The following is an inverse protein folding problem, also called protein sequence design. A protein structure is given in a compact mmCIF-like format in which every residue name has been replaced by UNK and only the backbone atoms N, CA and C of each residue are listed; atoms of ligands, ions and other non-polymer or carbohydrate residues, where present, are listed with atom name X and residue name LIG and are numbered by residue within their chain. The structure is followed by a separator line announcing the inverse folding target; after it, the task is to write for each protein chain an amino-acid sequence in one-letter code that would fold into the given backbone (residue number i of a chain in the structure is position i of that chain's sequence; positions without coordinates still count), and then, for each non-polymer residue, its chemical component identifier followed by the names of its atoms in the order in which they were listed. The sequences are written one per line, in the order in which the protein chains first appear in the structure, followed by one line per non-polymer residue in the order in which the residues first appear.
data_IF_634300599015
#
_entry.id   IF_634300599015
#
_cell.length_a   1.000
_cell.length_b   1.000
_cell.length_c   1.000
_cell.angle_alpha   90.00
_cell.angle_beta   90.00
_cell.angle_gamma   90.00
#
_symmetry.space_group_name_H-M   'P 1'
#
loop_
_entity.id
_entity.type
_entity.pdbx_description
1 polymer ?
#
# COMPACT_ATOMS: atom_id res chain seq x y z
N UNK A 1 -18.96 16.97 -6.54
CA UNK A 1 -18.16 15.51 -5.92
C UNK A 1 -19.56 15.45 -5.67
N UNK A 2 -19.26 13.47 -5.58
CA UNK A 2 -20.40 12.83 -5.07
C UNK A 2 -20.83 12.37 -3.83
N UNK A 3 -21.87 12.09 -3.40
CA UNK A 3 -21.78 11.59 -2.45
C UNK A 3 -21.12 10.83 -1.37
N UNK A 4 -20.07 9.27 -2.18
CA UNK A 4 -19.52 8.46 -1.62
C UNK A 4 -18.24 9.22 -1.46
N UNK A 5 -17.82 9.99 -2.43
CA UNK A 5 -16.67 11.19 -2.22
C UNK A 5 -16.74 11.75 -1.27
N UNK A 6 -17.46 12.56 -0.52
CA UNK A 6 -18.10 13.48 -0.14
C UNK A 6 -17.55 12.51 1.73
N UNK A 7 -18.35 10.92 1.72
CA UNK A 7 -18.12 10.69 3.19
C UNK A 7 -16.93 10.07 2.86
N UNK A 8 -15.98 9.63 2.08
CA UNK A 8 -14.63 9.17 1.94
C UNK A 8 -13.19 10.16 2.40
N UNK A 9 -14.01 11.59 1.92
CA UNK A 9 -13.14 12.48 2.39
C UNK A 9 -13.55 13.16 4.06
N UNK A 10 -14.56 12.62 4.88
CA UNK A 10 -14.85 12.89 5.65
C UNK A 10 -13.95 11.63 6.95
N UNK A 11 -14.53 10.54 6.48
CA UNK A 11 -13.14 9.23 7.27
C UNK A 11 -11.74 9.49 6.77
N UNK A 12 -11.20 10.11 6.22
CA UNK A 12 -10.04 10.58 5.87
C UNK A 12 -9.29 11.01 6.96
N UNK A 13 -10.31 11.98 7.59
CA UNK A 13 -9.72 13.26 8.15
C UNK A 13 -9.85 12.27 9.90
N UNK A 14 -10.99 11.43 10.23
CA UNK A 14 -10.94 10.63 11.31
C UNK A 14 -9.43 9.85 11.19
N UNK A 15 -9.21 9.32 10.29
CA UNK A 15 -8.13 8.06 10.01
C UNK A 15 -7.32 9.56 10.25
N UNK A 16 -6.70 10.28 9.76
CA UNK A 16 -5.58 11.48 10.36
C UNK A 16 -5.25 11.39 11.68
N UNK A 17 -6.83 11.82 12.29
CA UNK A 17 -6.72 12.10 13.78
C UNK A 17 -6.32 11.02 14.99
N UNK A 18 -6.66 9.57 14.64
CA UNK A 18 -6.59 8.99 14.85
C UNK A 18 -5.40 8.28 14.85
N UNK A 19 -4.47 8.30 13.94
CA UNK A 19 -2.99 8.21 14.01
C UNK A 19 -2.51 9.42 14.47
N UNK A 20 -2.35 10.71 14.22
CA UNK A 20 -2.14 11.41 15.14
C UNK A 20 -2.33 11.37 16.88
N UNK A 21 -3.33 11.01 17.07
CA UNK A 21 -3.79 10.28 18.77
C UNK A 21 -2.32 9.26 19.65
N UNK A 22 -2.33 8.86 18.48
CA UNK A 22 -0.95 7.62 18.67
C UNK A 22 -0.07 8.64 19.74
N UNK A 23 0.33 9.94 18.92
CA UNK A 23 1.73 10.55 19.51
C UNK A 23 1.36 11.64 20.53
N UNK A 24 0.20 12.07 19.75
CA UNK A 24 -0.32 13.58 20.32
C UNK A 24 -1.34 13.76 21.60
N UNK A 25 -1.46 14.62 22.49
CA UNK A 25 -2.71 14.30 23.18
C UNK A 25 -4.06 14.80 22.68
N UNK A 26 -5.06 14.94 23.46
CA UNK A 26 -6.27 15.73 22.95
C UNK A 26 -5.88 17.05 23.27
N UNK A 27 -5.44 17.34 24.25
CA UNK A 27 -5.16 18.61 24.33
C UNK A 27 -3.96 19.57 23.26
N UNK A 28 -3.28 18.60 23.26
CA UNK A 28 -2.48 18.87 21.52
C UNK A 28 -3.56 19.34 20.33
N UNK A 29 -4.16 18.10 19.96
CA UNK A 29 -4.40 18.06 19.09
C UNK A 29 -5.85 19.37 19.16
N UNK A 30 -6.28 19.58 20.46
CA UNK A 30 -7.05 21.05 20.13
C UNK A 30 -6.40 22.31 20.27
N UNK A 31 -5.59 21.98 20.37
CA UNK A 31 -4.43 23.47 19.89
C UNK A 31 -4.13 23.40 18.34
N UNK A 32 -4.00 22.53 17.83
CA UNK A 32 -3.98 22.40 16.06
C UNK A 32 -5.13 22.24 15.32
N UNK A 33 -5.87 22.11 15.93
CA UNK A 33 -7.14 22.35 15.51
C UNK A 33 -8.02 23.41 15.68
N UNK A 34 -7.96 23.77 16.65
CA UNK A 34 -9.13 24.34 17.66
C UNK A 34 -10.25 23.68 17.89
N UNK A 35 -10.60 22.91 17.99
CA UNK A 35 -11.90 21.87 18.55
C UNK A 35 -11.86 22.04 19.91
N UNK A 36 -13.33 21.61 20.48
CA UNK A 36 -12.94 20.91 22.18
C UNK A 36 -12.49 19.95 21.78
N UNK A 37 -11.50 19.25 22.96
CA UNK A 37 -11.34 17.76 23.36
C UNK A 37 -12.84 16.85 23.42
N UNK A 38 -13.85 17.71 23.46
CA UNK A 38 -14.95 16.18 23.83
C UNK A 38 -15.51 16.30 21.69
N UNK A 39 -15.27 17.35 21.61
CA UNK A 39 -15.69 17.06 19.77
C UNK A 39 -14.61 15.81 18.78
N UNK A 40 -13.56 16.48 19.74
CA UNK A 40 -12.46 15.25 19.11
C UNK A 40 -12.28 14.46 19.30
N UNK A 41 -12.62 13.54 20.63
CA UNK A 41 -13.30 12.43 21.48
C UNK A 41 -14.11 11.82 20.15
N UNK A 42 -15.33 12.74 19.66
CA UNK A 42 -16.57 12.01 19.03
C UNK A 42 -16.08 11.81 17.76
N UNK A 43 -15.20 12.89 17.39
CA UNK A 43 -14.60 12.12 15.72
C UNK A 43 -13.90 11.07 15.94
N UNK A 44 -12.65 11.20 17.13
CA UNK A 44 -11.86 9.76 16.90
C UNK A 44 -12.32 8.65 16.90
N UNK A 45 -13.06 8.26 18.34
CA UNK A 45 -14.11 7.63 18.26
C UNK A 45 -15.36 7.29 17.00
N UNK A 46 -15.11 8.06 16.08
CA UNK A 46 -16.41 7.83 15.17
C UNK A 46 -17.92 7.83 15.60
N UNK A 47 -18.18 8.30 16.31
CA UNK A 47 -19.56 8.97 17.02
C UNK A 47 -19.96 9.92 16.10
N UNK A 48 -19.44 10.76 15.46
CA UNK A 48 -20.26 11.88 14.86
C UNK A 48 -19.17 11.88 13.81
N UNK A 49 -19.41 12.15 12.44
CA UNK A 49 -18.37 12.94 11.55
C UNK A 49 -18.42 14.15 11.32
N UNK A 50 -17.71 14.84 10.85
CA UNK A 50 -17.61 16.03 10.84
C UNK A 50 -17.97 16.46 9.11
N UNK A 51 -18.65 17.65 9.33
CA UNK A 51 -19.39 18.48 7.77
C UNK A 51 -18.21 18.16 6.65
N UNK A 52 -18.63 18.61 5.67
CA UNK A 52 -17.65 18.30 4.62
C UNK A 52 -16.48 19.80 4.60
N UNK A 53 -17.45 20.59 5.14
CA UNK A 53 -16.59 21.84 5.47
C UNK A 53 -15.14 21.53 6.14
N UNK A 54 -16.28 21.34 7.12
CA UNK A 54 -15.30 21.11 8.15
C UNK A 54 -13.86 20.00 8.34
N UNK A 55 -14.30 19.09 7.23
CA UNK A 55 -13.55 18.39 6.97
C UNK A 55 -12.06 18.90 6.57
N UNK A 56 -12.64 19.20 5.21
CA UNK A 56 -11.44 20.28 4.52
C UNK A 56 -10.69 21.27 5.43
N UNK A 57 -10.84 21.84 6.30
CA UNK A 57 -10.46 22.68 7.34
C UNK A 57 -9.55 21.64 8.37
N UNK A 58 -9.77 20.94 8.60
CA UNK A 58 -9.30 19.72 9.50
C UNK A 58 -8.32 19.12 9.09
N UNK A 59 -8.33 18.72 7.75
CA UNK A 59 -7.46 17.93 6.73
C UNK A 59 -6.12 19.08 6.36
N UNK A 60 -6.24 20.53 6.22
CA UNK A 60 -5.48 21.49 6.28
C UNK A 60 -4.67 21.24 7.70
N UNK A 61 -5.36 21.78 8.61
CA UNK A 61 -5.17 21.63 9.95
C UNK A 61 -3.33 20.84 10.13
N UNK A 62 -4.47 19.22 9.90
CA UNK A 62 -3.57 18.30 10.55
C UNK A 62 -2.26 17.82 9.28
N UNK A 63 -2.63 18.33 8.29
CA UNK A 63 -1.64 17.78 7.37
C UNK A 63 -0.10 18.20 7.48
N UNK A 64 0.39 19.26 8.19
CA UNK A 64 1.64 19.56 8.27
C UNK A 64 2.36 18.65 9.47
N UNK A 65 1.69 18.16 10.17
CA UNK A 65 1.60 17.32 11.30
C UNK A 65 1.33 15.37 11.02
N UNK A 66 1.13 15.30 9.89
CA UNK A 66 0.84 13.99 9.17
C UNK A 66 1.84 13.61 8.02
N UNK A 67 3.74 13.38 8.17
CA UNK A 67 4.26 12.80 6.78
C UNK A 67 3.70 11.47 6.93
N UNK A 68 3.51 10.61 5.72
CA UNK A 68 3.12 9.53 6.14
C UNK A 68 4.65 8.92 5.64
N UNK A 69 5.85 9.10 4.99
CA UNK A 69 6.76 8.44 5.05
C UNK A 69 7.70 8.89 6.50
N UNK A 70 7.70 9.58 6.66
CA UNK A 70 8.06 9.87 8.26
C UNK A 70 7.54 9.06 9.66
N UNK A 71 6.17 8.65 9.16
CA UNK A 71 5.15 7.70 10.37
C UNK A 71 5.63 6.67 9.92
N UNK A 72 5.97 6.22 8.75
CA UNK A 72 6.31 4.58 8.11
C UNK A 72 7.55 4.31 9.08
N UNK A 73 8.50 5.77 8.65
CA UNK A 73 10.25 5.14 9.17
C UNK A 73 10.19 5.48 10.41
N UNK A 74 9.46 5.86 11.34
CA UNK A 74 9.28 6.30 12.85
C UNK A 74 8.65 5.06 13.36
N UNK A 75 8.04 3.97 12.75
CA UNK A 75 7.86 2.22 13.21
C UNK A 75 8.37 1.61 12.83
N UNK A 76 9.27 1.75 12.11
CA UNK A 76 10.37 0.66 11.69
C UNK A 76 11.63 0.39 12.70
N UNK A 77 11.61 -0.92 13.21
CA UNK A 77 12.57 -1.11 14.18
C UNK A 77 13.73 -1.95 13.67
N UNK A 78 14.74 -1.84 13.09
CA UNK A 78 16.12 -2.42 13.25
C UNK A 78 16.54 -2.98 13.86
N UNK A 79 17.20 -4.38 14.09
CA UNK A 79 17.98 -4.81 14.28
C UNK A 79 19.15 -5.02 14.36
N UNK A 80 19.99 -5.99 15.15
CA UNK A 80 21.79 -5.97 14.99
C UNK A 80 22.50 -6.05 13.96
N UNK A 81 21.81 -6.83 13.15
CA UNK A 81 22.02 -7.35 11.69
C UNK A 81 21.22 -6.49 10.23
N UNK A 82 20.55 -5.12 10.70
CA UNK A 82 19.99 -4.43 9.43
C UNK A 82 18.56 -4.57 8.77
N UNK A 83 18.41 -6.09 9.73
CA UNK A 83 16.84 -6.08 8.82
C UNK A 83 15.17 -5.28 10.04
N UNK A 84 14.33 -5.01 9.20
CA UNK A 84 13.50 -4.48 10.18
C UNK A 84 12.04 -4.70 9.97
N UNK A 85 11.11 -4.61 11.30
CA UNK A 85 10.26 -4.96 11.09
C UNK A 85 9.11 -4.22 10.65
N UNK A 86 7.83 -4.62 9.33
CA UNK A 86 7.62 -4.02 8.56
C UNK A 86 5.81 -4.39 9.52
N UNK A 87 5.75 -5.79 10.43
CA UNK A 87 4.52 -5.74 10.81
C UNK A 87 3.62 -4.66 11.86
N UNK A 88 4.91 -3.81 12.66
CA UNK A 88 3.97 -2.31 13.08
C UNK A 88 3.37 -1.21 12.39
N UNK A 89 3.47 -1.53 10.92
CA UNK A 89 2.63 -0.25 9.58
C UNK A 89 1.82 -1.48 8.85
N UNK A 90 2.24 -2.43 8.18
CA UNK A 90 1.35 -3.43 7.69
C UNK A 90 -0.31 -3.68 8.80
N UNK A 91 -0.13 -3.61 9.92
CA UNK A 91 -1.29 -3.83 10.93
C UNK A 91 -2.05 -2.89 11.18
N UNK A 92 -1.68 -1.41 10.55
CA UNK A 92 -2.26 -0.23 10.85
C UNK A 92 -3.28 -0.17 9.64
N UNK A 93 -4.38 -0.27 9.50
CA UNK A 93 -5.45 0.11 8.76
C UNK A 93 -5.43 1.64 8.41
N UNK A 94 -5.65 2.35 9.19
CA UNK A 94 -5.91 3.73 9.09
C UNK A 94 -4.70 4.12 8.19
N UNK A 95 -3.53 3.95 8.31
CA UNK A 95 -2.25 4.32 7.85
C UNK A 95 -2.22 3.97 6.80
N UNK A 96 -2.08 2.35 6.52
CA UNK A 96 -2.12 1.86 4.82
C UNK A 96 -3.63 2.82 4.09
N UNK A 97 -4.63 2.98 4.89
CA UNK A 97 -5.58 3.75 3.90
C UNK A 97 -5.59 4.96 3.54
N UNK A 98 -4.47 5.95 4.37
CA UNK A 98 -4.20 7.19 3.92
C UNK A 98 -2.74 6.61 2.52
N UNK A 99 -1.87 6.19 3.08
CA UNK A 99 -0.96 5.74 2.04
C UNK A 99 -1.93 5.08 0.99
N UNK A 100 -2.49 3.89 0.44
CA UNK A 100 -3.58 3.50 -0.71
C UNK A 100 -4.44 4.77 -0.98
N UNK A 101 -4.70 5.84 -0.68
CA UNK A 101 -5.21 7.30 -1.10
C UNK A 101 -3.64 7.68 -1.97
N UNK A 102 -3.06 7.78 -1.72
CA UNK A 102 -1.72 8.50 -1.73
C UNK A 102 -1.23 8.11 -3.38
N UNK A 103 -1.15 6.63 -3.45
CA UNK A 103 -0.72 6.16 -4.52
C UNK A 103 -2.12 5.51 -5.42
N UNK A 104 -2.78 5.83 -5.05
CA UNK A 104 -4.52 5.44 -6.03
C UNK A 104 -4.32 6.90 -6.90
N UNK A 105 -4.13 7.75 -6.65
CA UNK A 105 -3.85 9.15 -7.27
C UNK A 105 -2.97 9.39 -8.36
N UNK A 106 -2.16 8.05 -7.96
CA UNK A 106 -0.55 8.05 -9.14
C UNK A 106 -1.48 7.68 -10.18
N UNK A 107 -2.02 6.17 -9.78
CA UNK A 107 -2.64 5.09 -10.75
C UNK A 107 -3.97 5.94 -11.35
N UNK A 108 -4.78 6.33 -11.12
CA UNK A 108 -5.90 6.86 -11.62
C UNK A 108 -6.32 6.56 -13.01
N UNK A 109 -5.12 7.31 -13.77
CA UNK A 109 -5.46 7.72 -15.77
C UNK A 109 -4.18 6.80 -15.89
N UNK A 110 -3.90 5.70 -15.32
CA UNK A 110 -3.27 4.40 -16.12
C UNK A 110 -4.03 3.33 -16.96
N UNK A 111 -5.19 3.52 -16.49
CA UNK A 111 -6.21 2.61 -16.64
C UNK A 111 -6.07 0.90 -16.01
N UNK A 112 -5.46 1.24 -14.95
CA UNK A 112 -5.32 -0.15 -13.90
C UNK A 112 -6.70 -0.65 -13.97
N UNK A 113 -6.60 -1.72 -13.64
CA UNK A 113 -7.98 -2.79 -13.65
C UNK A 113 -7.44 -4.19 -12.61
N UNK A 114 -5.84 -4.37 -12.02
CA UNK A 114 -5.54 -5.36 -11.37
C UNK A 114 -4.62 -4.95 -10.45
N UNK A 115 -4.83 -5.35 -9.21
CA UNK A 115 -3.46 -5.52 -8.28
C UNK A 115 -3.17 -6.63 -7.73
N UNK A 116 -1.42 -7.09 -8.37
CA UNK A 116 -1.25 -8.16 -8.21
C UNK A 116 0.36 -8.19 -6.88
N UNK A 117 0.68 -8.65 -6.15
CA UNK A 117 1.57 -8.84 -4.97
C UNK A 117 2.02 -10.45 -4.77
N UNK A 118 2.79 -10.67 -4.52
CA UNK A 118 3.50 -12.12 -3.54
C UNK A 118 2.89 -11.84 -2.29
N UNK A 119 2.44 -12.93 -2.00
CA UNK A 119 2.08 -13.50 -0.61
C UNK A 119 3.39 -13.48 0.15
N UNK A 120 3.26 -13.41 1.36
CA UNK A 120 1.90 -12.64 2.86
C UNK A 120 1.86 -11.70 2.78
N UNK A 121 3.10 -10.70 3.21
CA UNK A 121 3.43 -9.34 3.67
C UNK A 121 2.92 -7.85 2.83
N UNK A 122 3.05 -8.06 1.63
CA UNK A 122 2.62 -7.22 0.21
C UNK A 122 1.17 -7.08 0.87
N UNK A 123 0.07 -8.29 1.25
CA UNK A 123 -1.54 -8.71 1.01
C UNK A 123 -1.91 -7.38 1.54
N UNK A 124 -1.79 -6.72 2.84
CA UNK A 124 -2.44 -6.16 3.38
C UNK A 124 -2.81 -4.60 2.72
N UNK A 125 -1.16 -4.18 2.19
CA UNK A 125 -0.86 -2.97 1.36
C UNK A 125 -1.94 -3.07 -0.03
N UNK A 126 -1.63 -3.85 -0.58
CA UNK A 126 -2.05 -4.19 -2.23
C UNK A 126 -4.06 -4.26 -1.90
N UNK A 127 -4.31 -4.94 -1.17
CA UNK A 127 -5.98 -4.90 -1.10
C UNK A 127 -6.28 -3.30 -0.54
N UNK A 128 -5.38 -2.63 -0.04
CA UNK A 128 -5.64 -1.20 0.41
C UNK A 128 -6.17 -0.14 -0.76
N UNK A 129 -4.68 -0.51 -1.15
CA UNK A 129 -4.79 0.49 -2.91
C UNK A 129 -5.93 -0.66 -3.78
N UNK A 130 -5.83 -1.97 -3.99
CA UNK A 130 -7.04 -2.14 -4.67
C UNK A 130 -8.27 -1.80 -5.09
N UNK A 131 -8.71 -1.71 -3.07
CA UNK A 131 -9.92 -1.08 -2.85
C UNK A 131 -9.89 0.48 -3.06
N UNK A 132 -8.86 1.30 -2.74
CA UNK A 132 -8.92 2.49 -3.33
C UNK A 132 -9.04 3.13 -4.77
N UNK A 133 -9.12 2.03 -5.76
CA UNK A 133 -8.78 2.60 -7.13
C UNK A 133 -10.21 1.32 -7.60
N UNK A 134 -10.59 0.72 -6.78
CA UNK A 134 -11.98 -0.13 -7.10
C UNK A 134 -12.05 -0.66 -8.04
N UNK A 135 -10.79 -2.09 -7.95
CA UNK A 135 -10.27 -2.88 -8.40
C UNK A 135 -9.99 -4.71 -8.06
N UNK A 136 -9.65 -5.27 -8.25
CA UNK A 136 -9.80 -6.66 -7.51
C UNK A 136 -8.44 -6.73 -7.21
N UNK A 137 -7.49 -7.26 -6.24
CA UNK A 137 -6.33 -8.02 -5.52
C UNK A 137 -6.38 -9.21 -5.96
N UNK A 138 -4.85 -9.92 -6.27
CA UNK A 138 -4.33 -11.06 -6.87
C UNK A 138 -3.20 -11.47 -6.36
N UNK A 139 -2.76 -12.31 -5.77
CA UNK A 139 -1.27 -12.45 -5.00
C UNK A 139 -1.19 -14.03 -5.17
N UNK A 140 0.19 -13.91 -6.11
CA UNK A 140 0.52 -15.16 -5.99
C UNK A 140 1.33 -15.97 -4.51
N UNK A 141 1.35 -17.30 -4.91
CA UNK A 141 1.54 -18.59 -3.67
C UNK A 141 2.72 -18.93 -3.86
N UNK A 142 3.47 -19.09 -2.83
CA UNK A 142 4.88 -20.17 -2.79
C UNK A 142 4.06 -21.31 -2.82
N UNK A 143 2.74 -21.86 -2.77
CA UNK A 143 2.11 -23.26 -2.52
C UNK A 143 0.78 -22.99 -3.40
N UNK A 144 0.54 -23.89 -4.63
CA UNK A 144 -0.68 -24.29 -5.20
C UNK A 144 -1.65 -24.21 -4.56
N UNK A 145 -2.80 -23.65 -4.59
CA UNK A 145 -3.99 -23.79 -3.77
C UNK A 145 -4.74 -24.74 -3.95
N UNK A 146 -5.13 -25.63 -3.07
CA UNK A 146 -6.12 -26.95 -3.20
C UNK A 146 -7.34 -26.93 -4.07
N UNK A 147 -7.98 -27.16 -4.89
CA UNK A 147 -9.13 -27.33 -5.70
C UNK A 147 -8.79 -26.19 -7.05
N UNK A 148 -7.59 -25.58 -7.34
CA UNK A 148 -7.50 -25.16 -8.81
C UNK A 148 -6.22 -25.91 -9.17
N UNK A 149 -6.81 -26.40 -10.51
CA UNK A 149 -6.37 -27.01 -11.72
C UNK A 149 -4.60 -26.41 -12.30
N UNK A 150 -5.27 -25.46 -12.43
CA UNK A 150 -4.15 -24.55 -13.59
C UNK A 150 -3.55 -23.41 -13.11
N UNK A 151 -1.76 -23.27 -13.06
CA UNK A 151 -1.61 -22.70 -12.88
C UNK A 151 -0.21 -21.60 -13.66
N UNK A 152 0.08 -20.21 -13.82
CA UNK A 152 1.32 -19.89 -14.21
C UNK A 152 2.12 -19.76 -12.69
N UNK A 153 3.44 -20.51 -13.75
CA UNK A 153 4.58 -20.76 -12.74
C UNK A 153 5.69 -20.24 -12.94
N UNK A 154 6.40 -19.40 -11.85
CA UNK A 154 7.79 -18.70 -12.38
C UNK A 154 8.66 -19.29 -11.43
N UNK A 155 9.69 -19.98 -11.62
CA UNK A 155 10.91 -20.25 -10.52
C UNK A 155 11.95 -19.14 -10.23
N UNK A 156 12.37 -18.59 -9.11
CA UNK A 156 13.40 -17.60 -9.64
C UNK A 156 14.50 -18.32 -7.86
N UNK A 157 15.35 -17.23 -7.76
CA UNK A 157 16.80 -17.54 -6.38
C UNK A 157 16.30 -16.40 -5.94
N UNK A 158 15.78 -16.39 -4.41
CA UNK A 158 16.03 -15.33 -3.45
C UNK A 158 16.83 -15.43 -3.16
N UNK A 159 17.96 -13.81 -3.40
CA UNK A 159 19.41 -14.14 -3.22
C UNK A 159 19.60 -14.33 -1.74
N UNK A 160 18.09 -13.76 -0.85
CA UNK A 160 18.70 -14.45 1.20
C UNK A 160 18.99 -15.83 1.41
N UNK A 161 17.93 -16.76 0.14
CA UNK A 161 17.64 -18.25 0.70
C UNK A 161 17.97 -19.56 0.54
N UNK A 162 19.67 -18.58 -0.63
CA UNK A 162 20.20 -19.70 -1.53
C UNK A 162 19.61 -21.28 -2.47
N UNK A 163 17.94 -20.59 -2.51
CA UNK A 163 17.50 -21.88 -3.20
C UNK A 163 16.14 -21.56 -3.93
N UNK A 164 15.91 -22.43 -4.96
CA UNK A 164 14.99 -22.08 -5.55
C UNK A 164 13.67 -22.24 -5.08
N UNK A 165 12.64 -21.05 -5.02
CA UNK A 165 11.57 -20.44 -5.16
C UNK A 165 10.26 -20.43 -6.28
N UNK A 166 9.45 -21.24 -5.80
CA UNK A 166 8.28 -21.39 -6.94
C UNK A 166 7.09 -20.14 -6.92
N UNK A 167 6.40 -19.34 -7.48
CA UNK A 167 5.51 -18.46 -7.79
C UNK A 167 4.43 -19.09 -8.00
N UNK A 168 3.09 -19.13 -7.75
CA UNK A 168 2.34 -19.83 -8.03
C UNK A 168 0.76 -19.06 -8.50
N UNK A 169 0.69 -18.47 -9.76
CA UNK A 169 -0.77 -17.78 -9.59
C UNK A 169 -1.90 -18.87 -10.43
N UNK A 170 -3.27 -18.91 -10.18
CA UNK A 170 -4.37 -19.21 -10.45
C UNK A 170 -4.51 -18.59 -12.16
N UNK A 171 -4.70 -19.62 -13.45
CA UNK A 171 -4.37 -18.89 -14.58
C UNK A 171 -5.91 -18.07 -14.55
N UNK A 172 -6.63 -18.37 -14.00
CA UNK A 172 -8.36 -17.33 -14.04
C UNK A 172 -8.00 -15.66 -13.02
N UNK A 173 -6.51 -15.64 -12.33
CA UNK A 173 -6.65 -14.47 -11.67
C UNK A 173 -5.98 -13.37 -12.58
N UNK A 174 -5.76 -13.34 -13.71
CA UNK A 174 -4.74 -12.22 -14.69
C UNK A 174 -5.80 -12.67 -16.43
N UNK A 175 -6.49 -11.98 -16.61
CA UNK A 175 -7.18 -12.26 -17.75
C UNK A 175 -5.98 -11.71 -19.13
N UNK A 176 -5.83 -12.28 -20.46
CA UNK A 176 -5.02 -11.32 -21.44
C UNK A 176 -5.63 -9.73 -21.63
N UNK A 177 -4.42 -8.83 -21.86
CA UNK A 177 -4.91 -7.34 -21.97
C UNK A 177 -5.52 -6.40 -20.60
N UNK A 178 -5.53 -7.38 -19.64
CA UNK A 178 -5.60 -6.66 -17.87
C UNK A 178 -4.32 -5.64 -18.13
N UNK A 179 -4.76 -4.73 -17.05
CA UNK A 179 -3.33 -3.33 -16.70
C UNK A 179 -3.26 -3.93 -15.47
N UNK A 180 -1.66 -4.39 -14.79
CA UNK A 180 -1.34 -4.69 -13.96
C UNK A 180 -0.59 -3.57 -13.15
N UNK A 181 -1.14 -3.42 -12.18
CA UNK A 181 0.13 -2.91 -10.81
C UNK A 181 0.57 -3.71 -9.79
N UNK A 182 2.34 -4.36 -9.68
CA UNK A 182 2.62 -4.71 -8.53
C UNK A 182 3.00 -3.66 -7.99
N UNK A 183 2.28 -4.77 -6.60
CA UNK A 183 2.31 -4.23 -4.72
C UNK A 183 3.35 -5.05 -4.36
N UNK A 184 4.28 -4.35 -2.90
CA UNK A 184 4.40 -5.16 -2.51
C UNK A 184 5.10 -4.28 -0.94
N UNK A 185 5.48 -5.04 0.23
CA UNK A 185 5.71 -4.59 1.72
C UNK A 185 7.34 -3.85 1.29
N UNK A 186 8.14 -4.67 0.46
CA UNK A 186 9.97 -4.56 0.71
C UNK A 186 10.24 -5.03 -0.46
N UNK A 187 10.91 -4.02 -1.28
CA UNK A 187 11.71 -4.45 -2.31
C UNK A 187 13.36 -4.52 -1.71
N UNK A 188 13.98 -5.30 -1.81
CA UNK A 188 15.98 -5.64 -1.97
C UNK A 188 16.37 -5.91 -3.13
N UNK A 189 16.59 -7.13 -3.79
CA UNK A 189 17.19 -7.68 -5.19
C UNK A 189 16.22 -6.99 -6.20
N UNK A 190 15.15 -7.40 -5.99
CA UNK A 190 13.83 -7.17 -6.84
C UNK A 190 13.42 -8.48 -7.69
N UNK A 191 14.17 -9.58 -7.63
CA UNK A 191 13.86 -11.14 -7.81
C UNK A 191 12.21 -11.44 -7.80
N UNK A 192 11.95 -11.46 -6.60
CA UNK A 192 10.64 -11.50 -6.24
C UNK A 192 9.49 -10.81 -7.28
N UNK A 193 9.45 -9.28 -7.47
CA UNK A 193 8.43 -8.56 -8.17
C UNK A 193 9.14 -9.00 -9.98
N UNK A 194 10.67 -9.08 -10.50
CA UNK A 194 10.94 -9.86 -11.72
C UNK A 194 10.34 -11.12 -11.84
N UNK A 195 9.94 -12.08 -11.07
CA UNK A 195 9.19 -13.54 -10.94
C UNK A 195 7.78 -13.19 -11.30
N UNK A 196 7.17 -11.85 -10.25
CA UNK A 196 5.26 -11.41 -10.33
C UNK A 196 5.33 -10.58 -12.47
N UNK A 197 6.50 -10.31 -12.43
CA UNK A 197 6.37 -9.57 -13.92
C UNK A 197 6.49 -10.57 -15.25
N UNK A 198 6.97 -11.72 -14.66
CA UNK A 198 7.22 -12.90 -15.91
C UNK A 198 5.31 -13.57 -15.36
N UNK A 199 4.99 -13.61 -14.20
CA UNK A 199 3.56 -14.41 -14.37
C UNK A 199 2.46 -12.92 -15.22
N UNK A 200 3.02 -12.08 -15.07
CA UNK A 200 2.17 -10.57 -16.14
C UNK A 200 2.49 -11.54 -17.51
N UNK A 201 3.80 -11.55 -17.61
CA UNK A 201 3.69 -11.67 -19.72
C UNK A 201 3.24 -12.73 -19.75
N UNK A 202 3.21 -14.31 -18.62
CA UNK A 202 2.41 -15.49 -19.46
C UNK A 202 1.32 -15.16 -19.28
N UNK A 203 0.61 -14.26 -18.58
CA UNK A 203 -0.89 -13.93 -18.88
C UNK A 203 -1.16 -13.04 -19.84
N UNK A 204 -0.11 -12.64 -20.66
CA UNK A 204 -0.65 -11.75 -21.90
C UNK A 204 -0.91 -10.46 -21.41
N UNK A 205 -0.71 -9.63 -19.74
CA UNK A 205 -1.16 -8.72 -19.66
C UNK A 205 -0.26 -7.71 -19.26
N UNK A 206 -0.24 -6.17 -19.56
CA UNK A 206 -0.02 -5.60 -19.59
C UNK A 206 1.15 -4.93 -17.93
N UNK A 207 1.85 -4.53 -17.49
CA UNK A 207 2.46 -3.85 -16.54
C UNK A 207 2.57 -2.87 -16.84
N UNK A 208 1.60 -1.62 -15.86
CA UNK A 208 1.58 -0.56 -15.44
C UNK A 208 2.27 0.21 -14.29
N UNK A 209 3.11 -0.21 -13.82
CA UNK A 209 3.96 0.20 -12.76
C UNK A 209 4.10 -0.84 -11.24
N UNK A 210 4.79 -0.01 -11.06
CA UNK A 210 5.17 -1.30 -9.40
C UNK A 210 5.03 -0.32 -8.17
N UNK A 211 4.76 -0.85 -7.14
CA UNK A 211 4.61 0.71 -5.57
C UNK A 211 5.33 -0.04 -4.85
N UNK A 212 6.10 0.09 -3.35
CA UNK A 212 6.50 -0.76 -2.48
C UNK A 212 6.13 0.21 -1.26
N UNK A 213 5.78 -0.43 -0.18
CA UNK A 213 6.30 0.55 1.41
C UNK A 213 7.10 0.88 1.55
N UNK A 214 8.76 0.22 1.15
CA UNK A 214 9.93 0.18 1.50
C UNK A 214 10.48 -0.03 0.50
N UNK A 215 11.79 0.33 -0.14
CA UNK A 215 12.57 -0.09 -0.92
C UNK A 215 14.12 -0.30 -0.46
N UNK A 216 14.80 -0.73 -0.52
CA UNK A 216 16.37 -1.13 0.17
C UNK A 216 17.44 -0.71 -0.87
N UNK A 217 18.33 -0.01 -1.01
CA UNK A 217 19.27 0.23 -1.88
C UNK A 217 18.81 0.92 -3.59
N UNK A 218 19.39 0.99 -4.68
CA UNK A 218 18.98 1.04 -5.54
C UNK A 218 18.10 0.34 -6.58
N UNK A 219 17.09 -0.53 -6.06
CA UNK A 219 16.26 -1.55 -7.05
C UNK A 219 15.38 -0.98 -7.54
N UNK A 220 14.59 0.30 -7.31
CA UNK A 220 13.88 1.03 -7.96
C UNK A 220 14.42 1.30 -9.11
N UNK A 221 15.58 2.14 -9.18
CA UNK A 221 16.15 2.82 -10.55
C UNK A 221 16.60 1.63 -11.53
N UNK A 222 16.95 0.50 -11.04
CA UNK A 222 17.07 -0.56 -11.99
C UNK A 222 15.93 -1.16 -12.20
N UNK A 223 15.17 -1.62 -11.91
CA UNK A 223 13.38 -1.95 -11.83
C UNK A 223 13.11 -1.16 -12.94
N UNK A 224 12.88 0.25 -13.13
CA UNK A 224 12.48 1.40 -13.98
C UNK A 224 13.22 1.04 -14.96
N UNK A 225 14.99 1.08 -15.32
CA UNK A 225 15.50 1.02 -16.03
C UNK A 225 15.18 -0.15 -17.34
N UNK A 226 15.07 -1.54 -16.60
CA UNK A 226 14.29 -2.83 -16.75
C UNK A 226 13.40 -2.96 -17.66
N UNK A 227 12.27 -2.36 -17.17
CA UNK A 227 10.68 -2.44 -17.58
C UNK A 227 10.36 -1.38 -17.84
N UNK A 228 11.02 0.30 -17.93
CA UNK A 228 10.51 1.53 -18.65
C UNK A 228 9.27 1.52 -18.04
N UNK A 229 8.79 1.68 -16.62
CA UNK A 229 7.67 1.82 -16.75
C UNK A 229 7.84 2.57 -14.81
N UNK A 230 6.72 3.18 -14.50
CA UNK A 230 6.78 3.85 -13.31
C UNK A 230 7.09 3.31 -12.10
N UNK A 231 8.28 2.98 -11.16
CA UNK A 231 8.18 2.48 -10.03
C UNK A 231 8.51 3.13 -8.92
N UNK A 232 7.80 3.07 -7.91
CA UNK A 232 8.01 4.23 -6.84
C UNK A 232 8.06 3.50 -5.43
N UNK A 233 8.75 3.97 -4.12
CA UNK A 233 8.53 3.67 -2.90
C UNK A 233 7.86 4.49 -1.60
N UNK A 234 7.12 4.11 -0.82
CA UNK A 234 7.06 5.33 0.21
C UNK A 234 8.49 5.76 0.68
N UNK A 235 9.05 5.05 1.05
CA UNK A 235 10.09 4.77 1.93
C UNK A 235 11.40 4.18 1.35
N UNK A 236 12.68 5.20 1.20
CA UNK A 236 13.38 4.85 0.60
C UNK A 236 15.05 4.49 1.25
N UNK A 237 15.43 3.75 1.81
CA UNK A 237 16.77 2.92 2.83
C UNK A 237 17.64 2.84 2.04
#
# INVERSE_FOLDING_TARGET
MNQYEAIKEKIKVIRMLRILKKTYTYEDLSKITGLPITVLNRYVRGKVLPSIERAKELEEKLKPYLNLEEEVKRRLKFDSFGFFDTMSVLSDTNLLALIAEEVALKYLRTGVSKVLTAATDGIPLAVQIANELGIDVVYAKKKKEVGIEKFYEVNYVPSASGSITTLYLPMWAIKRGERVLIVDDVVRSGETQRALVELCHQADATLVGMFFLISVGDVIDKLQEEYNIPVDALVKL
#
